data_IF_710745402765
#
_entry.id   IF_710745402765
#
_cell.length_a   1.000
_cell.length_b   1.000
_cell.length_c   1.000
_cell.angle_alpha   90.00
_cell.angle_beta   90.00
_cell.angle_gamma   90.00
#
_symmetry.space_group_name_H-M   'P 1'
#
loop_
_entity.id
_entity.type
_entity.pdbx_description
1 polymer ?
#
# COMPACT_ATOMS: atom_id res chain seq x y z
N UNK A 1 -7.28 24.37 8.49
CA UNK A 1 -6.79 23.59 7.97
C UNK A 1 -6.78 22.34 8.63
N UNK A 2 -7.10 20.80 8.37
CA UNK A 2 -6.96 19.38 9.36
C UNK A 2 -5.50 20.05 9.41
N UNK A 3 -4.98 19.33 11.25
CA UNK A 3 -3.38 19.57 11.31
C UNK A 3 -3.31 18.28 10.64
N UNK A 4 -1.82 17.90 10.09
CA UNK A 4 -1.59 16.99 8.93
C UNK A 4 -0.50 15.86 9.97
N UNK A 5 -0.26 15.18 9.63
CA UNK A 5 0.58 14.13 10.79
C UNK A 5 1.79 14.65 11.12
N UNK A 6 2.07 15.14 9.91
CA UNK A 6 4.03 15.51 9.87
C UNK A 6 4.06 17.11 10.41
N UNK A 7 2.77 17.80 10.81
CA UNK A 7 2.93 19.86 11.17
C UNK A 7 4.11 19.57 12.61
N UNK A 8 3.77 18.54 13.47
CA UNK A 8 4.79 18.46 14.67
C UNK A 8 6.06 18.42 14.47
N UNK A 9 6.47 17.56 13.22
CA UNK A 9 7.89 17.36 12.88
C UNK A 9 8.59 18.61 11.91
N UNK A 10 7.90 19.69 11.50
CA UNK A 10 8.07 20.80 10.59
C UNK A 10 8.35 21.58 11.17
N UNK A 11 9.99 22.24 11.37
CA UNK A 11 9.83 23.66 11.22
C UNK A 11 9.41 24.93 11.48
N UNK A 12 9.14 26.25 12.05
CA UNK A 12 8.58 27.11 11.29
C UNK A 12 9.47 27.39 9.55
N UNK A 13 10.90 27.36 9.78
CA UNK A 13 11.58 27.20 8.28
C UNK A 13 11.20 26.32 7.19
N UNK A 14 11.09 25.20 7.41
CA UNK A 14 10.71 23.72 7.14
C UNK A 14 8.95 24.29 5.90
N UNK A 15 8.01 24.91 7.32
CA UNK A 15 6.72 25.45 6.45
C UNK A 15 6.64 26.96 5.75
N UNK A 16 7.73 27.73 5.88
CA UNK A 16 7.75 28.69 4.49
C UNK A 16 8.21 28.17 3.88
N UNK A 17 9.44 27.32 3.67
CA UNK A 17 10.50 26.84 2.75
C UNK A 17 9.03 26.28 1.45
N UNK A 18 8.20 25.21 2.09
CA UNK A 18 7.23 25.03 1.12
C UNK A 18 6.00 26.13 0.75
N UNK A 19 5.58 26.96 1.54
CA UNK A 19 4.91 28.00 1.17
C UNK A 19 5.50 28.55 0.24
N UNK A 20 6.83 29.34 0.19
CA UNK A 20 7.89 30.12 -0.62
C UNK A 20 7.84 29.58 -2.00
N UNK A 21 8.31 27.66 -2.32
CA UNK A 21 8.33 27.19 -2.82
C UNK A 21 7.27 27.00 -3.92
N UNK A 22 5.88 26.81 -3.70
CA UNK A 22 4.92 26.47 -4.15
C UNK A 22 4.40 25.11 -3.92
N UNK A 23 5.54 24.36 -3.71
CA UNK A 23 5.47 22.60 -3.55
C UNK A 23 4.39 22.64 -2.58
N UNK A 24 3.88 21.17 -2.37
CA UNK A 24 3.06 20.79 -1.84
C UNK A 24 1.29 21.23 -2.59
N UNK A 25 1.36 21.43 -3.45
CA UNK A 25 0.00 22.23 -4.26
C UNK A 25 -0.44 20.97 -4.94
N UNK A 26 -2.21 21.14 -4.77
CA UNK A 26 -2.80 19.70 -4.89
C UNK A 26 -3.08 19.58 -6.68
N UNK A 27 -2.75 18.19 -7.16
CA UNK A 27 -2.95 18.08 -8.50
C UNK A 27 -4.16 17.68 -8.22
N UNK A 28 -4.94 17.62 -9.72
CA UNK A 28 -6.11 17.18 -10.21
C UNK A 28 -6.22 15.72 -9.78
N UNK A 29 -7.82 15.34 -9.56
CA UNK A 29 -8.18 13.40 -9.24
C UNK A 29 -8.24 12.91 -10.91
N UNK A 30 -7.34 11.41 -10.90
CA UNK A 30 -7.71 11.11 -12.24
C UNK A 30 -9.17 10.43 -12.05
N UNK A 31 -9.66 10.06 -13.44
CA UNK A 31 -10.63 10.06 -13.83
C UNK A 31 -10.91 7.93 -13.75
N UNK A 32 -9.84 7.59 -13.48
CA UNK A 32 -10.10 5.94 -13.98
C UNK A 32 -9.15 5.26 -13.24
N UNK A 33 -9.35 5.15 -11.50
CA UNK A 33 -8.31 4.50 -10.74
C UNK A 33 -8.01 3.14 -10.55
N UNK A 34 -6.99 2.95 -9.83
CA UNK A 34 -6.98 1.66 -9.26
C UNK A 34 -6.39 1.74 -8.14
N UNK A 35 -7.10 0.63 -7.20
CA UNK A 35 -6.38 0.59 -5.95
C UNK A 35 -5.21 0.03 -5.68
N UNK A 36 -4.39 0.32 -4.86
CA UNK A 36 -3.25 -0.45 -4.92
C UNK A 36 -3.33 -0.70 -3.20
N UNK A 37 -3.40 -2.02 -3.05
CA UNK A 37 -2.88 -2.28 -1.41
C UNK A 37 -1.53 -2.48 -1.21
N UNK A 38 -1.09 -2.63 -0.52
CA UNK A 38 0.56 -2.93 -0.88
C UNK A 38 0.81 -3.85 1.02
N UNK A 39 1.75 -4.78 0.24
CA UNK A 39 2.21 -5.41 1.56
C UNK A 39 1.25 -5.44 3.30
N UNK A 40 0.14 -5.64 2.71
CA UNK A 40 -0.82 -5.64 4.40
C UNK A 40 -1.05 -7.31 4.39
N UNK A 41 0.21 -7.90 5.02
CA UNK A 41 0.36 -9.24 5.19
C UNK A 41 0.85 -9.88 6.72
N UNK A 42 0.39 -10.78 6.69
CA UNK A 42 0.67 -11.41 8.25
C UNK A 42 2.16 -10.73 8.90
N UNK A 43 3.38 -11.11 7.88
CA UNK A 43 4.34 -10.31 8.43
C UNK A 43 4.78 -8.51 8.55
N UNK A 44 4.05 -8.03 8.21
CA UNK A 44 3.96 -6.26 8.99
C UNK A 44 2.83 -6.07 9.43
N UNK A 45 1.59 -7.15 9.35
CA UNK A 45 0.59 -6.68 10.23
C UNK A 45 0.46 -7.85 11.80
N UNK A 46 0.98 -8.54 11.69
CA UNK A 46 0.94 -9.64 13.14
C UNK A 46 -0.45 -10.31 12.83
N UNK A 47 -1.27 -11.22 13.39
CA UNK A 47 -2.53 -11.59 13.10
C UNK A 47 -3.76 -11.21 14.30
N UNK A 48 -3.25 -10.51 14.90
CA UNK A 48 -3.82 -9.33 15.76
C UNK A 48 -3.40 -8.19 16.47
N UNK A 49 -4.25 -7.34 17.00
CA UNK A 49 -3.30 -5.93 17.57
C UNK A 49 -2.66 -6.45 18.50
N UNK A 50 -1.59 -6.14 17.84
CA UNK A 50 -0.26 -6.30 18.98
C UNK A 50 0.90 -5.05 19.40
N UNK A 51 0.91 -4.42 20.44
CA UNK A 51 1.82 -3.41 20.53
C UNK A 51 3.56 -3.96 20.02
N UNK A 52 3.56 -2.64 18.85
CA UNK A 52 4.81 -3.09 18.20
C UNK A 52 6.15 -3.40 18.46
N UNK A 53 6.82 -2.93 19.69
CA UNK A 53 7.75 -3.62 20.58
C UNK A 53 7.74 -5.00 20.77
N UNK A 54 5.96 -5.78 21.12
CA UNK A 54 6.22 -6.71 21.34
C UNK A 54 6.19 -7.67 19.97
N UNK A 55 4.98 -6.95 18.88
CA UNK A 55 4.94 -7.83 17.53
C UNK A 55 6.51 -7.72 17.24
N UNK A 56 7.44 -6.89 17.04
CA UNK A 56 8.74 -7.31 16.51
C UNK A 56 9.37 -8.17 16.57
N UNK A 57 9.14 -8.87 18.02
CA UNK A 57 9.91 -9.64 18.20
C UNK A 57 9.98 -10.59 18.04
N UNK A 58 8.24 -11.55 17.06
CA UNK A 58 7.78 -12.24 16.42
C UNK A 58 8.14 -11.82 14.61
N UNK A 59 8.00 -10.85 14.23
CA UNK A 59 7.58 -10.54 13.17
C UNK A 59 8.48 -8.97 12.97
N UNK A 60 10.00 -9.68 12.56
CA UNK A 60 10.84 -8.23 12.59
C UNK A 60 10.92 -7.14 11.83
N UNK A 61 9.61 -7.56 11.17
CA UNK A 61 9.54 -5.99 9.78
C UNK A 61 7.78 -5.67 10.41
N UNK A 62 7.17 -6.12 11.22
CA UNK A 62 6.03 -5.94 11.62
C UNK A 62 5.70 -4.23 12.33
N UNK A 63 4.37 -3.80 11.89
CA UNK A 63 3.96 -2.33 12.26
C UNK A 63 3.18 -2.39 13.34
N UNK A 64 3.20 -3.17 13.98
CA UNK A 64 2.45 -3.67 15.16
C UNK A 64 1.11 -2.95 15.43
N UNK A 65 0.77 -2.34 16.47
CA UNK A 65 -1.00 -1.96 16.31
C UNK A 65 -1.51 -1.15 15.58
N UNK A 66 -0.29 0.10 14.83
CA UNK A 66 -0.52 0.57 13.49
C UNK A 66 -1.71 0.33 12.70
N UNK A 67 -0.82 -1.03 12.25
CA UNK A 67 -1.43 -1.95 11.07
C UNK A 67 -3.15 -1.94 11.25
N UNK A 68 -3.71 -2.20 12.85
CA UNK A 68 -4.63 -2.15 13.23
C UNK A 68 -5.42 -1.29 13.24
N UNK A 69 -4.75 0.22 13.94
CA UNK A 69 -5.53 1.41 13.15
C UNK A 69 -5.98 1.82 12.05
N UNK A 70 -4.96 1.26 10.95
CA UNK A 70 -5.41 1.48 9.58
C UNK A 70 -6.42 0.41 8.97
N UNK A 71 -6.63 -0.88 9.54
CA UNK A 71 -7.70 -1.73 9.07
C UNK A 71 -8.84 -1.38 8.70
N UNK A 72 -9.86 -0.64 9.42
CA UNK A 72 -11.11 -0.52 9.07
C UNK A 72 -11.46 0.60 8.18
N UNK A 73 -9.87 1.41 7.71
CA UNK A 73 -10.12 2.37 6.41
C UNK A 73 -9.83 1.66 5.14
N UNK A 74 -8.67 0.50 5.41
CA UNK A 74 -8.47 -0.80 3.98
C UNK A 74 -9.63 -1.53 3.62
N UNK A 75 -10.64 -2.07 4.66
CA UNK A 75 -11.80 -2.60 4.09
C UNK A 75 -12.98 -1.67 3.77
N UNK A 76 -13.08 -0.40 4.01
CA UNK A 76 -14.27 0.44 3.54
C UNK A 76 -13.70 1.12 2.26
N UNK A 77 -12.43 0.99 2.08
CA UNK A 77 -11.94 1.41 1.04
C UNK A 77 -11.83 0.39 -0.21
N UNK A 78 -11.59 -0.75 -0.28
CA UNK A 78 -12.07 -1.86 -0.60
C UNK A 78 -13.14 -2.14 -0.94
N UNK A 79 -14.18 -2.23 0.35
CA UNK A 79 -15.81 -2.31 -0.53
C UNK A 79 -15.92 -1.23 -1.75
N UNK A 80 -15.65 -0.09 -0.97
CA UNK A 80 -16.20 1.27 -2.07
C UNK A 80 -15.54 0.92 -3.59
N UNK A 81 -14.24 0.15 -3.86
CA UNK A 81 -13.60 0.18 -5.31
C UNK A 81 -14.49 -1.18 -5.72
N UNK A 82 -14.78 -2.15 -4.61
CA UNK A 82 -15.50 -3.12 -5.23
C UNK A 82 -16.90 -3.02 -5.82
N UNK A 83 -17.92 -2.15 -4.88
CA UNK A 83 -18.90 -1.24 -5.32
C UNK A 83 -19.08 -0.70 -6.66
N UNK A 84 -17.94 0.33 -7.08
CA UNK A 84 -17.82 1.02 -8.28
C UNK A 84 -17.32 0.40 -9.42
N UNK A 85 -16.65 -1.39 -9.34
CA UNK A 85 -16.11 -1.68 -9.99
C UNK A 85 -15.00 -0.90 -10.17
N UNK A 86 -14.27 -0.23 -9.58
CA UNK A 86 -12.45 -0.16 -9.86
C UNK A 86 -11.81 -0.89 -9.09
N UNK A 87 -10.60 -1.09 -9.94
CA UNK A 87 -10.12 -2.54 -9.81
C UNK A 87 -9.13 -2.50 -8.48
N UNK A 88 -8.86 -3.22 -7.55
CA UNK A 88 -8.53 -3.51 -6.60
C UNK A 88 -6.95 -4.68 -6.79
N UNK A 89 -5.91 -4.30 -6.43
CA UNK A 89 -4.61 -4.43 -6.87
C UNK A 89 -3.71 -4.92 -5.46
N UNK A 90 -3.35 -6.10 -4.92
CA UNK A 90 -2.82 -6.43 -4.02
C UNK A 90 -1.24 -6.42 -4.13
N UNK A 91 -0.38 -6.29 -3.89
CA UNK A 91 1.29 -6.70 -3.63
C UNK A 91 1.71 -7.41 -2.34
N UNK A 92 2.28 -8.47 -2.49
CA UNK A 92 2.72 -8.86 -1.50
C UNK A 92 4.70 -9.71 -1.98
N UNK A 93 5.10 -10.02 -0.60
CA UNK A 93 6.08 -10.53 -1.02
C UNK A 93 6.08 -11.66 -1.67
N UNK A 94 7.69 -12.57 -1.96
CA UNK A 94 7.95 -13.89 -2.45
C UNK A 94 9.32 -14.18 -1.92
N UNK A 95 9.69 -15.18 -1.79
CA UNK A 95 10.84 -15.63 -1.66
C UNK A 95 10.79 -17.24 -1.83
N UNK A 96 12.10 -17.83 -2.69
CA UNK A 96 12.13 -18.91 -2.57
C UNK A 96 12.65 -19.66 -0.97
N UNK A 97 12.65 -21.02 -1.11
CA UNK A 97 12.61 -21.67 0.35
C UNK A 97 14.82 -21.64 0.52
N UNK A 98 15.20 -21.49 -0.39
CA UNK A 98 16.76 -21.42 -0.41
C UNK A 98 17.62 -19.97 -0.47
N UNK A 99 16.15 -18.88 -0.44
CA UNK A 99 16.60 -17.15 -0.12
C UNK A 99 17.21 -16.82 -1.03
N UNK A 100 18.00 -17.45 -1.69
CA UNK A 100 19.21 -17.58 -3.37
C UNK A 100 18.84 -16.13 -3.70
N UNK A 101 17.36 -16.40 -3.80
CA UNK A 101 17.15 -14.63 -4.38
C UNK A 101 16.29 -13.28 -3.12
N UNK A 102 17.18 -13.22 -2.44
CA UNK A 102 16.78 -12.41 -1.06
C UNK A 102 17.60 -11.66 -1.26
N UNK A 103 18.58 -11.72 -2.22
CA UNK A 103 19.56 -10.19 -2.52
C UNK A 103 19.60 -9.37 -1.87
N UNK A 104 19.24 -7.62 -1.88
CA UNK A 104 20.05 -6.46 -0.72
C UNK A 104 19.04 -6.69 0.22
N UNK A 105 17.92 -7.45 0.47
CA UNK A 105 17.30 -7.54 1.37
C UNK A 105 17.54 -8.22 2.58
N UNK A 106 18.97 -8.64 2.79
CA UNK A 106 19.64 -9.19 3.35
C UNK A 106 20.86 -8.53 4.18
N UNK A 107 20.76 -7.51 3.07
CA UNK A 107 22.20 -6.38 3.85
C UNK A 107 21.89 -5.68 4.86
N UNK A 108 21.10 -5.20 5.36
CA UNK A 108 20.06 -4.18 5.85
C UNK A 108 19.83 -4.35 7.34
N UNK A 109 19.69 -5.92 7.79
CA UNK A 109 19.43 -6.00 8.99
C UNK A 109 19.99 -7.05 9.80
N UNK A 110 20.59 -6.98 10.85
CA UNK A 110 21.20 -7.88 11.82
C UNK A 110 20.29 -9.34 11.85
N UNK A 111 19.35 -9.10 11.93
CA UNK A 111 18.31 -10.22 12.60
C UNK A 111 18.18 -10.67 10.98
N UNK A 112 18.96 -10.89 10.23
CA UNK A 112 18.64 -11.52 8.49
C UNK A 112 18.72 -13.01 8.60
N UNK A 113 19.42 -13.54 9.35
CA UNK A 113 19.76 -14.69 9.68
C UNK A 113 18.70 -15.55 10.72
N UNK A 114 17.98 -15.22 11.46
CA UNK A 114 16.69 -15.50 11.59
C UNK A 114 15.59 -15.75 10.92
N UNK A 115 15.76 -17.21 10.99
CA UNK A 115 14.30 -17.68 10.03
C UNK A 115 13.06 -16.56 10.72
N UNK A 116 12.92 -15.72 10.12
CA UNK A 116 10.98 -15.52 10.16
C UNK A 116 10.48 -16.73 9.80
N UNK A 117 9.53 -16.58 10.89
CA UNK A 117 8.21 -17.71 10.81
C UNK A 117 8.21 -17.70 9.44
N UNK A 118 8.18 -17.80 8.22
CA UNK A 118 7.84 -17.82 6.92
C UNK A 118 6.17 -18.51 7.00
N UNK A 119 6.33 -19.65 8.24
CA UNK A 119 5.22 -20.14 8.22
C UNK A 119 5.24 -20.15 9.80
N UNK A 120 4.26 -19.38 10.29
CA UNK A 120 3.57 -20.04 12.04
C UNK A 120 3.77 -21.19 12.33
N UNK A 121 4.06 -22.10 13.83
CA UNK A 121 3.59 -22.71 14.52
C UNK A 121 1.94 -23.46 13.99
N UNK A 122 1.53 -22.06 14.03
CA UNK A 122 -0.33 -22.35 13.63
C UNK A 122 -0.12 -22.55 12.29
N UNK A 123 0.78 -22.43 11.23
CA UNK A 123 0.65 -22.69 9.63
C UNK A 123 0.27 -21.35 8.62
N UNK A 124 0.63 -20.32 9.47
CA UNK A 124 0.25 -19.22 8.70
C UNK A 124 1.90 -18.24 8.30
N UNK A 125 1.37 -18.42 6.87
CA UNK A 125 2.36 -17.57 5.39
C UNK A 125 3.16 -16.12 6.46
N UNK A 126 3.62 -15.93 6.28
CA UNK A 126 3.83 -14.16 6.64
C UNK A 126 3.62 -13.35 5.74
N UNK A 127 4.01 -13.72 4.21
CA UNK A 127 3.31 -13.15 2.92
C UNK A 127 2.12 -13.20 2.71
N UNK A 128 1.26 -14.04 3.37
CA UNK A 128 -0.11 -14.05 3.46
C UNK A 128 -0.84 -12.59 3.35
N UNK A 129 -1.99 -12.55 2.97
CA UNK A 129 -2.12 -10.87 2.77
C UNK A 129 -3.61 -11.22 4.19
N UNK A 130 -3.89 -10.59 4.94
CA UNK A 130 -4.52 -10.70 6.43
C UNK A 130 -6.03 -11.03 5.81
N UNK A 131 -6.58 -11.87 6.66
CA UNK A 131 -7.84 -12.39 6.17
C UNK A 131 -8.58 -11.40 6.85
N UNK A 132 -8.77 -10.16 7.25
CA UNK A 132 -9.54 -9.07 7.14
C UNK A 132 -9.93 -8.23 5.76
N UNK A 133 -8.98 -8.49 5.12
CA UNK A 133 -8.97 -7.81 3.43
C UNK A 133 -8.78 -8.93 2.62
N UNK A 134 -9.24 -10.04 3.19
CA UNK A 134 -8.34 -11.04 2.00
C UNK A 134 -8.75 -10.62 0.81
N UNK A 135 -7.96 -11.21 -0.76
CA UNK A 135 -8.35 -10.68 -1.98
C UNK A 135 -9.54 -11.51 -2.43
N UNK A 136 -10.54 -11.00 -3.00
CA UNK A 136 -11.56 -11.14 -3.34
C UNK A 136 -11.36 -11.73 -5.20
N UNK A 137 -12.06 -12.37 -5.66
CA UNK A 137 -12.01 -13.13 -7.15
C UNK A 137 -11.87 -12.24 -8.10
N UNK A 138 -11.93 -11.13 -7.99
CA UNK A 138 -11.83 -10.18 -8.96
C UNK A 138 -10.91 -9.21 -8.63
N UNK A 139 -9.72 -9.53 -7.74
CA UNK A 139 -8.85 -8.47 -7.09
C UNK A 139 -7.59 -9.21 -7.85
N UNK A 140 -6.51 -8.84 -8.03
CA UNK A 140 -4.95 -8.96 -8.39
C UNK A 140 -3.81 -9.29 -7.12
N UNK A 141 -3.61 -10.37 -6.90
CA UNK A 141 -2.09 -10.10 -6.21
C UNK A 141 -1.18 -10.47 -7.11
N UNK A 142 -0.23 -9.48 -6.65
CA UNK A 142 1.18 -9.23 -7.33
C UNK A 142 2.40 -9.50 -6.47
N UNK A 143 2.92 -10.74 -7.31
CA UNK A 143 4.18 -11.16 -5.93
C UNK A 143 5.38 -10.13 -6.15
N UNK A 144 5.73 -9.50 -5.59
CA UNK A 144 7.30 -8.56 -5.71
C UNK A 144 8.07 -8.94 -4.67
N UNK A 145 9.36 -8.63 -5.26
CA UNK A 145 11.05 -9.09 -4.82
C UNK A 145 11.52 -7.97 -4.09
N UNK A 146 10.68 -6.95 -4.92
CA UNK A 146 11.13 -5.27 -4.37
C UNK A 146 10.29 -4.69 -3.52
N UNK A 147 10.76 -3.01 -3.31
CA UNK A 147 9.79 -2.24 -2.12
C UNK A 147 8.63 -2.00 -2.99
N UNK A 148 8.95 -1.29 -4.65
CA UNK A 148 8.34 -0.85 -5.16
C UNK A 148 6.90 -1.97 -5.52
N UNK A 149 5.57 -1.93 -5.87
CA UNK A 149 5.30 -2.55 -6.45
C UNK A 149 5.51 -3.01 -7.98
N UNK A 150 5.87 -1.83 -8.68
CA UNK A 150 6.28 -1.67 -10.26
C UNK A 150 7.69 -2.47 -10.55
N UNK A 151 8.59 -2.55 -9.63
CA UNK A 151 9.99 -2.99 -9.82
C UNK A 151 10.08 -4.35 -10.34
N UNK A 152 10.49 -4.98 -11.42
CA UNK A 152 10.42 -5.90 -11.91
C UNK A 152 9.44 -7.15 -11.87
N UNK A 153 7.65 -6.09 -11.78
CA UNK A 153 6.17 -7.23 -11.61
C UNK A 153 5.36 -6.74 -12.65
N UNK A 154 4.53 -7.37 -12.73
CA UNK A 154 3.61 -7.49 -14.12
C UNK A 154 2.40 -5.69 -13.65
N UNK A 155 2.85 -5.27 -12.71
CA UNK A 155 1.91 -3.87 -12.14
C UNK A 155 2.00 -2.74 -13.47
N UNK A 156 2.96 -2.69 -14.19
CA UNK A 156 2.49 -1.72 -15.13
C UNK A 156 1.39 -2.38 -16.51
N UNK A 157 1.79 -3.53 -17.02
CA UNK A 157 1.30 -4.34 -17.35
C UNK A 157 -0.41 -4.30 -17.53
N UNK A 158 -0.86 -4.64 -16.26
CA UNK A 158 -2.51 -4.52 -15.61
C UNK A 158 -2.96 -3.36 -15.40
N UNK A 159 -2.37 -1.91 -15.53
CA UNK A 159 -2.23 -0.29 -15.16
C UNK A 159 -2.84 -0.42 -16.64
N UNK A 160 -1.69 -0.53 -17.63
CA UNK A 160 -2.03 -0.85 -18.65
C UNK A 160 -3.14 -0.82 -19.51
N UNK A 161 -3.57 -2.29 -19.29
CA UNK A 161 -4.66 -2.91 -19.90
C UNK A 161 -6.12 -2.01 -19.28
N UNK A 162 -6.26 -1.81 -17.91
CA UNK A 162 -7.45 -1.22 -17.80
C UNK A 162 -7.32 -0.06 -17.68
N UNK A 163 -6.54 0.96 -18.55
CA UNK A 163 -6.51 1.84 -18.94
C UNK A 163 -6.45 2.99 -18.07
N UNK A 164 -5.86 2.57 -16.86
CA UNK A 164 -6.05 3.57 -15.55
C UNK A 164 -5.30 5.07 -16.07
N UNK A 165 -5.76 5.78 -15.19
CA UNK A 165 -4.80 7.26 -15.26
C UNK A 165 -4.46 7.27 -14.21
N UNK A 166 -4.87 7.21 -12.74
CA UNK A 166 -4.19 6.92 -11.36
C UNK A 166 -4.46 5.90 -10.57
N UNK A 167 -3.39 6.36 -9.50
CA UNK A 167 -3.40 5.32 -8.47
C UNK A 167 -3.68 5.59 -7.17
N UNK A 168 -4.80 5.30 -6.54
CA UNK A 168 -4.90 5.45 -4.63
C UNK A 168 -3.90 4.14 -4.35
N UNK A 169 -3.04 5.19 -3.60
CA UNK A 169 -2.42 3.81 -2.57
C UNK A 169 -2.19 4.03 -0.97
N UNK A 170 -2.59 2.82 -0.59
CA UNK A 170 -2.52 2.20 0.94
C UNK A 170 -1.47 1.15 1.27
N UNK A 171 -1.44 0.62 2.44
CA UNK A 171 -0.86 -0.20 3.22
C UNK A 171 0.64 0.16 3.66
N UNK A 172 1.58 -0.29 3.68
CA UNK A 172 2.76 -0.73 4.45
C UNK A 172 3.80 -0.64 3.53
N UNK A 173 5.23 -0.28 3.52
CA UNK A 173 5.20 0.55 4.99
C UNK A 173 5.34 1.64 3.79
N UNK A 174 4.78 3.17 4.93
CA UNK A 174 4.90 4.50 4.22
C UNK A 174 5.92 4.57 3.77
N UNK A 175 7.61 4.76 4.49
CA UNK A 175 8.46 4.89 4.05
C UNK A 175 8.81 4.29 3.55
N UNK A 176 8.90 3.11 3.03
CA UNK A 176 9.34 1.97 2.18
C UNK A 176 8.53 1.85 1.05
N UNK A 177 7.57 0.39 1.16
CA UNK A 177 7.37 -0.35 -0.42
C UNK A 177 5.98 0.86 -0.58
N UNK A 178 5.39 1.41 -0.07
CA UNK A 178 4.52 3.04 -0.30
C UNK A 178 5.34 3.24 -0.56
N UNK A 179 6.29 4.19 -0.26
CA UNK A 179 7.22 5.64 -1.02
C UNK A 179 7.73 4.82 -2.48
N UNK A 180 8.32 4.06 -2.33
CA UNK A 180 8.66 3.22 -3.40
C UNK A 180 7.63 3.02 -4.57
N UNK A 181 6.80 2.49 -4.65
CA UNK A 181 5.38 2.51 -5.48
C UNK A 181 4.97 3.53 -5.87
N UNK A 182 4.67 4.91 -5.37
CA UNK A 182 4.62 6.27 -5.32
C UNK A 182 5.44 6.38 -6.27
N UNK A 183 6.51 7.04 -5.96
CA UNK A 183 7.68 7.52 -6.77
C UNK A 183 7.78 6.69 -8.41
N UNK A 184 7.33 5.36 -8.12
CA UNK A 184 7.60 4.66 -9.75
C UNK A 184 6.32 5.30 -10.42
N UNK A 185 4.50 5.25 -9.68
CA UNK A 185 3.61 5.66 -10.27
C UNK A 185 4.05 7.15 -10.84
N UNK A 186 4.45 7.88 -10.04
CA UNK A 186 4.57 9.55 -10.41
C UNK A 186 5.53 9.36 -11.69
N UNK A 187 6.46 8.98 -11.73
CA UNK A 187 7.55 8.57 -12.85
C UNK A 187 7.20 8.20 -13.96
N UNK A 188 6.31 7.31 -13.76
CA UNK A 188 5.19 6.68 -14.99
C UNK A 188 3.72 7.54 -15.70
N UNK A 189 4.54 8.72 -14.86
CA UNK A 189 3.07 9.83 -15.03
C UNK A 189 1.55 9.75 -14.79
N UNK A 190 0.93 8.60 -13.36
CA UNK A 190 0.11 8.26 -13.09
C UNK A 190 -0.31 9.20 -11.89
N UNK A 191 -1.40 10.19 -12.15
CA UNK A 191 -1.81 10.76 -11.33
C UNK A 191 -2.15 10.12 -9.83
N UNK A 192 -0.93 10.26 -8.60
CA UNK A 192 -0.97 9.88 -7.45
C UNK A 192 -1.92 10.65 -6.03
N UNK A 193 -2.72 9.44 -5.48
CA UNK A 193 -3.54 10.24 -4.30
C UNK A 193 -2.59 8.71 -3.57
N UNK A 194 -2.51 9.42 -2.27
CA UNK A 194 -2.15 7.87 -1.00
C UNK A 194 -3.00 8.66 -0.06
N UNK A 195 -3.27 7.83 0.59
CA UNK A 195 -4.55 7.34 1.85
C UNK A 195 -3.80 7.21 2.99
N UNK A 196 -3.84 8.59 3.43
CA UNK A 196 -3.21 9.04 4.65
C UNK A 196 -3.32 8.22 6.05
N UNK A 197 -4.49 8.33 6.39
CA UNK A 197 -4.60 6.62 7.53
C UNK A 197 -5.15 5.27 7.09
N UNK A 198 -5.10 5.23 5.26
CA UNK A 198 -4.70 4.43 5.09
C UNK A 198 -3.22 3.45 4.93
N UNK A 199 -2.70 4.12 5.15
CA UNK A 199 -1.22 3.80 5.47
C UNK A 199 -0.27 3.95 6.78
N UNK A 200 0.69 2.83 6.99
CA UNK A 200 0.91 2.36 8.24
C UNK A 200 2.66 2.41 8.02
N UNK A 201 3.34 2.55 9.61
CA UNK A 201 4.93 2.45 9.39
C UNK A 201 5.03 1.75 10.76
N UNK A 202 6.18 1.47 11.42
CA UNK A 202 6.68 0.60 12.19
C UNK A 202 7.37 1.68 13.11
N UNK A 203 7.55 3.13 12.63
CA UNK A 203 7.73 4.14 13.16
C UNK A 203 7.26 5.48 12.61
N UNK A 204 7.00 6.44 13.79
CA UNK A 204 5.77 7.29 13.59
C UNK A 204 6.39 8.48 12.59
N UNK A 205 8.01 8.46 13.35
CA UNK A 205 8.36 10.00 12.63
C UNK A 205 8.58 9.77 10.98
N UNK A 206 9.04 8.22 10.73
CA UNK A 206 9.27 8.02 9.10
C UNK A 206 8.36 7.76 8.45
N UNK A 207 6.95 7.45 9.16
CA UNK A 207 5.31 7.46 8.53
C UNK A 207 5.28 9.15 8.28
N UNK A 208 5.49 10.21 8.98
CA UNK A 208 4.98 11.56 9.08
C UNK A 208 6.16 12.33 7.76
N UNK A 209 6.87 12.13 7.91
CA UNK A 209 8.58 12.86 7.45
C UNK A 209 8.18 11.90 5.27
N UNK A 210 7.39 10.84 5.99
CA UNK A 210 7.23 10.28 4.59
C UNK A 210 5.97 10.87 3.58
N UNK A 211 5.29 10.99 4.01
CA UNK A 211 3.64 11.74 3.60
C UNK A 211 4.00 13.34 3.79
N UNK A 212 4.68 13.50 4.38
CA UNK A 212 5.19 15.08 4.11
C UNK A 212 6.12 15.17 2.69
N UNK A 213 7.23 13.89 2.35
CA UNK A 213 7.61 14.50 1.35
C UNK A 213 7.21 13.69 0.10
N UNK A 214 6.14 13.04 -0.16
CA UNK A 214 5.17 12.61 -1.02
C UNK A 214 3.74 13.36 -0.94
N UNK A 215 3.57 13.91 0.11
CA UNK A 215 2.41 15.55 -0.36
C UNK A 215 3.17 16.59 -1.16
N UNK A 216 4.33 17.01 -0.99
CA UNK A 216 4.96 18.13 -1.20
C UNK A 216 5.25 18.04 -2.36
N UNK A 217 5.75 16.67 -3.60
CA UNK A 217 6.13 16.79 -4.67
C UNK A 217 5.68 15.15 -5.63
N UNK A 218 4.89 14.56 -5.27
CA UNK A 218 4.48 13.16 -6.07
C UNK A 218 3.49 12.71 -6.01
N UNK A 219 2.83 13.00 -4.71
CA UNK A 219 1.09 12.63 -5.06
C UNK A 219 0.07 13.09 -3.73
N UNK A 220 -1.11 13.33 -4.14
CA UNK A 220 -2.10 14.28 -3.28
C UNK A 220 -2.04 13.08 -1.90
N UNK A 221 -1.46 13.50 -1.12
CA UNK A 221 -1.95 12.74 0.15
C UNK A 221 -3.46 13.48 1.13
N UNK A 222 -3.89 12.43 1.30
CA UNK A 222 -5.66 12.41 1.22
C UNK A 222 -6.46 11.89 2.68
N UNK A 223 -7.21 12.24 3.39
CA UNK A 223 -7.83 11.39 4.97
C UNK A 223 -8.37 10.76 3.69
N UNK A 224 -8.74 9.42 4.32
CA UNK A 224 -9.67 8.47 3.89
C UNK A 224 -11.69 8.58 3.54
N UNK A 225 -11.71 9.73 4.06
CA UNK A 225 -12.76 10.25 3.91
C UNK A 225 -13.09 10.82 2.69
N UNK A 226 -12.41 11.52 2.22
CA UNK A 226 -12.15 12.50 1.12
C UNK A 226 -11.99 11.38 0.25
N UNK A 227 -11.14 10.57 -0.04
CA UNK A 227 -11.02 9.76 -1.17
C UNK A 227 -12.21 9.17 -1.09
N UNK A 228 -12.64 8.85 -0.04
CA UNK A 228 -14.38 7.55 0.09
C UNK A 228 -15.08 8.76 -1.17
N UNK A 229 -15.03 9.92 -0.82
CA UNK A 229 -16.36 11.20 -1.29
C UNK A 229 -15.61 11.38 -2.37
N UNK A 230 -14.46 10.95 -3.09
CA UNK A 230 -14.24 11.40 -4.54
C UNK A 230 -14.38 9.87 -4.76
N UNK A 231 -14.39 8.66 -4.86
CA UNK A 231 -14.89 7.31 -5.18
C UNK A 231 -16.40 7.37 -5.41
N UNK A 232 -16.73 7.66 -4.97
CA UNK A 232 -18.65 7.64 -4.73
C UNK A 232 -18.98 8.98 -6.20
N UNK A 233 -18.14 10.08 -6.69
CA UNK A 233 -18.48 10.66 -7.48
C UNK A 233 -17.97 10.12 -8.95
N UNK A 234 -17.38 9.20 -8.43
CA UNK A 234 -16.66 8.12 -9.84
C UNK A 234 -18.17 7.59 -10.57
N UNK A 235 -17.96 7.31 -11.87
CA UNK A 235 -18.42 6.32 -12.34
C UNK A 235 -18.79 5.06 -11.94
N UNK A 236 -19.93 4.21 -11.91
CA UNK A 236 -19.85 2.44 -11.96
C UNK A 236 -19.60 1.64 -13.16
N UNK A 237 -18.82 0.69 -12.85
CA UNK A 237 -18.50 0.26 -14.37
C UNK A 237 -17.52 1.09 -15.37
N UNK A 238 -16.70 1.29 -14.97
CA UNK A 238 -15.98 1.60 -15.67
C UNK A 238 -14.89 0.74 -16.14
N UNK A 239 -14.59 -0.49 -15.17
CA UNK A 239 -13.67 -1.50 -16.26
C UNK A 239 -14.80 -2.55 -16.33
N UNK A 240 -14.23 -2.94 -17.74
CA UNK A 240 -15.09 -4.52 -17.90
C UNK A 240 -13.57 -5.69 -17.49
N UNK A 241 -14.25 -5.84 -15.26
CA UNK A 241 -13.25 -6.86 -15.00
C UNK A 241 -14.68 -7.75 -15.04
N UNK A 242 -12.95 -9.44 -15.30
CA UNK A 242 -13.79 -10.40 -15.53
C UNK A 242 -14.61 -10.95 -13.93
N UNK A 243 -15.37 -11.67 -14.10
CA UNK A 243 -16.52 -11.98 -12.73
C UNK A 243 -15.55 -12.36 -11.46
N UNK A 244 -14.38 -13.15 -11.98
CA UNK A 244 -13.52 -13.63 -10.91
C UNK A 244 -13.37 -15.42 -10.93
N UNK A 245 -15.10 -15.69 -11.58
CA UNK A 245 -15.19 -17.09 -10.80
C UNK A 245 -14.27 -17.73 -12.46
N UNK A 246 -13.44 -18.90 -11.81
CA UNK A 246 -12.62 -19.41 -12.64
C UNK A 246 -13.10 -20.08 -13.75
N UNK A 247 -12.73 -19.86 -15.17
CA UNK A 247 -13.37 -20.82 -16.29
C UNK A 247 -13.54 -22.02 -15.85
N UNK A 248 -14.70 -22.64 -15.80
CA UNK A 248 -15.07 -24.13 -15.69
C UNK A 248 -14.58 -24.39 -16.46
N UNK A 249 -13.63 -25.32 -16.09
CA UNK A 249 -13.12 -26.62 -17.29
C UNK A 249 -14.40 -27.26 -17.82
N UNK A 250 -14.26 -27.17 -18.69
CA UNK A 250 -15.15 -28.00 -19.79
C UNK A 250 -14.99 -29.51 -19.09
N UNK A 251 -15.75 -29.89 -18.51
CA UNK A 251 -15.93 -31.16 -18.35
C UNK A 251 -15.47 -32.30 -19.96
N UNK A 252 -14.08 -32.79 -19.89
CA UNK A 252 -14.06 -33.95 -20.90
C UNK A 252 -14.31 -35.02 -20.57
#
# INVERSE_FOLDING_TARGET
MTERVWDKYLSEEDKAVFAASGFGTLADWGKRPALLVIDVNYAFCDEKPVPILESIKKWRTSCGEYAWEAMPVLEKLIAACHGKGIPVIYTTGIQRADKWDAGSWSWKSARRAEEPAQVTQAGIDGNEIVAEIAPGPRDIVIHKQKPSGFAGTPMMSYLQLLGCDSVIVTGTTTSGCVRATVLDAFSLNYRVTVVEDGCFDRAQANHAINLCDMHAKYANVMPSGEVLDHIDTLSQGMYDLPSGAGMQQAAE
#
